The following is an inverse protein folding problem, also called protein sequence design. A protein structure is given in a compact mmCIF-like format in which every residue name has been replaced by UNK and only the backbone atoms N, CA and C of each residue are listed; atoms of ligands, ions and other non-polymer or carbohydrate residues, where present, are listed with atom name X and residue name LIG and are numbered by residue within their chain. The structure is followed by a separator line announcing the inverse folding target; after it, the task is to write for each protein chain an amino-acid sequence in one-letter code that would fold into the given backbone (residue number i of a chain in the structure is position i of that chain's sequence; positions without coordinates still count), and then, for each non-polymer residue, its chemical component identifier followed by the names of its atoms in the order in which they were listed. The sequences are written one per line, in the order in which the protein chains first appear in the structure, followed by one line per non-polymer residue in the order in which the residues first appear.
data_IF_961891966956
#
_entry.id   IF_961891966956
#
_cell.length_a   1.000
_cell.length_b   1.000
_cell.length_c   1.000
_cell.angle_alpha   90.00
_cell.angle_beta   90.00
_cell.angle_gamma   90.00
#
_symmetry.space_group_name_H-M   'P 1'
#
loop_
_entity.id
_entity.type
_entity.pdbx_description
1 polymer ?
#
# COMPACT_ATOMS: atom_id res chain seq x y z
N UNK A 1 2.12 14.46 7.77
CA UNK A 1 2.14 13.61 6.55
C UNK A 1 3.95 13.39 6.69
N UNK A 2 4.64 14.36 6.88
CA UNK A 2 6.09 13.90 5.92
C UNK A 2 6.84 12.67 6.49
N UNK A 3 6.52 12.49 7.87
CA UNK A 3 7.31 11.80 8.87
C UNK A 3 6.89 10.53 8.35
N UNK A 4 5.33 9.98 7.99
CA UNK A 4 4.78 8.91 7.75
C UNK A 4 5.64 8.39 6.40
N UNK A 5 5.02 9.65 5.17
CA UNK A 5 5.60 8.83 3.80
C UNK A 5 7.36 8.36 3.91
N UNK A 6 8.01 9.22 4.56
CA UNK A 6 9.56 8.73 5.08
C UNK A 6 9.70 7.56 5.78
N UNK A 7 8.88 7.16 6.83
CA UNK A 7 8.76 6.06 7.66
C UNK A 7 8.53 5.09 6.25
N UNK A 8 7.66 5.00 5.78
CA UNK A 8 7.28 3.87 4.44
C UNK A 8 8.15 4.10 3.44
N UNK A 9 8.51 4.96 2.69
CA UNK A 9 9.85 4.76 2.32
C UNK A 9 11.16 4.02 2.65
N UNK A 10 11.44 4.20 4.02
CA UNK A 10 12.32 3.78 4.63
C UNK A 10 12.18 2.00 4.68
N UNK A 11 10.84 2.08 5.25
CA UNK A 11 10.30 0.65 5.41
C UNK A 11 10.55 -0.54 4.08
N UNK A 12 10.21 0.37 3.14
CA UNK A 12 9.90 -0.14 1.72
C UNK A 12 11.22 -0.84 1.34
N UNK A 13 12.61 0.24 1.46
CA UNK A 13 14.13 -0.15 1.34
C UNK A 13 14.06 -1.02 1.97
N UNK A 14 13.65 -0.86 3.12
CA UNK A 14 14.70 -1.79 4.01
C UNK A 14 14.05 -3.45 3.93
N UNK A 15 12.74 -3.53 3.61
CA UNK A 15 12.23 -4.81 3.55
C UNK A 15 12.56 -4.95 1.84
N UNK A 16 13.22 -4.21 1.20
CA UNK A 16 13.52 -4.63 -0.87
C UNK A 16 15.03 -5.36 -0.31
N UNK A 17 15.68 -4.28 0.65
CA UNK A 17 17.15 -4.92 1.41
C UNK A 17 17.23 -6.25 1.66
N UNK A 18 16.52 -6.69 2.41
CA UNK A 18 16.33 -8.06 2.78
C UNK A 18 15.82 -9.14 2.27
N UNK A 19 14.75 -8.63 1.38
CA UNK A 19 14.60 -9.75 0.09
C UNK A 19 15.20 -10.03 -0.79
N UNK A 20 16.51 -8.93 -1.02
CA UNK A 20 17.53 -9.53 -2.14
C UNK A 20 18.51 -10.06 -1.46
N UNK A 21 18.57 -9.96 -0.29
CA UNK A 21 19.53 -10.23 0.72
C UNK A 21 19.37 -11.74 0.67
N UNK A 22 18.04 -12.17 1.36
CA UNK A 22 17.50 -13.83 0.72
C UNK A 22 17.60 -14.45 0.04
N UNK A 23 17.36 -13.41 -1.26
CA UNK A 23 17.33 -13.87 -2.65
C UNK A 23 19.06 -14.67 -2.58
N UNK A 24 19.89 -14.50 -2.03
CA UNK A 24 21.29 -14.56 -2.35
C UNK A 24 21.24 -16.03 -1.54
N UNK A 25 20.39 -16.22 0.16
CA UNK A 25 20.48 -17.52 0.20
C UNK A 25 19.42 -18.57 -0.36
N UNK A 26 19.12 -18.70 -1.80
CA UNK A 26 18.04 -18.91 -2.31
C UNK A 26 16.34 -19.26 -1.84
N UNK A 27 16.29 -18.15 -0.93
CA UNK A 27 14.98 -17.69 -0.17
C UNK A 27 14.28 -17.40 -1.00
N UNK A 28 13.20 -17.35 -1.85
CA UNK A 28 11.92 -16.87 -2.45
C UNK A 28 11.22 -16.66 -2.34
N UNK A 29 10.02 -15.81 -2.93
CA UNK A 29 8.80 -15.94 -2.67
C UNK A 29 7.69 -17.45 -2.48
N UNK A 30 8.40 -18.12 -3.43
CA UNK A 30 8.25 -19.37 -3.59
C UNK A 30 8.05 -20.10 -2.77
N UNK A 31 9.63 -20.97 -2.49
CA UNK A 31 10.20 -21.29 -1.10
C UNK A 31 9.15 -20.65 0.06
N UNK A 32 8.95 -19.89 0.55
CA UNK A 32 8.35 -19.14 1.70
C UNK A 32 6.88 -19.33 1.55
N UNK A 33 6.03 -19.32 0.23
CA UNK A 33 4.48 -19.61 0.13
C UNK A 33 4.51 -21.18 0.43
N UNK A 34 5.31 -22.02 -0.45
CA UNK A 34 5.50 -23.36 0.10
C UNK A 34 5.57 -23.61 1.31
N UNK A 35 6.49 -23.05 2.23
CA UNK A 35 7.13 -23.57 3.72
C UNK A 35 5.38 -22.86 4.45
N UNK A 36 4.66 -21.98 3.70
CA UNK A 36 3.18 -21.48 4.20
C UNK A 36 2.40 -22.52 4.48
N UNK A 37 2.56 -23.40 3.31
CA UNK A 37 1.81 -24.44 2.82
C UNK A 37 0.75 -23.41 1.97
N UNK A 38 1.12 -22.19 1.47
CA UNK A 38 -0.12 -21.61 0.57
C UNK A 38 0.85 -21.31 -1.12
N UNK A 39 -0.27 -21.61 -1.96
CA UNK A 39 -0.30 -21.41 -3.21
C UNK A 39 0.27 -20.14 -3.31
N UNK A 40 1.09 -20.41 -4.64
CA UNK A 40 0.94 -19.00 -5.37
C UNK A 40 -0.36 -18.33 -6.34
N UNK A 41 -0.87 -19.15 -6.90
CA UNK A 41 -2.54 -18.77 -7.06
C UNK A 41 -3.61 -18.34 -5.88
N UNK A 42 -3.36 -18.96 -4.67
CA UNK A 42 -4.24 -18.13 -3.93
C UNK A 42 -3.90 -17.16 -3.38
N UNK A 43 -2.81 -16.97 -3.47
CA UNK A 43 -2.40 -15.46 -2.77
C UNK A 43 -2.18 -14.43 -3.80
N UNK A 44 -2.25 -15.01 -5.18
CA UNK A 44 -2.72 -14.12 -6.61
C UNK A 44 -4.34 -13.60 -6.51
N UNK A 45 -5.25 -14.62 -6.02
CA UNK A 45 -6.95 -14.70 -5.87
C UNK A 45 -6.97 -13.61 -4.84
N UNK A 46 -6.72 -14.05 -3.59
CA UNK A 46 -6.73 -12.96 -2.20
C UNK A 46 -6.16 -11.59 -2.68
N UNK A 47 -5.11 -11.37 -3.49
CA UNK A 47 -5.11 -9.92 -3.95
C UNK A 47 -5.98 -9.35 -4.80
N UNK A 48 -6.41 -10.18 -5.73
CA UNK A 48 -7.10 -9.49 -7.03
C UNK A 48 -8.60 -9.61 -5.65
N UNK A 49 -9.11 -10.25 -5.55
CA UNK A 49 -10.07 -10.32 -4.23
C UNK A 49 -10.42 -8.68 -3.37
N UNK A 50 -8.98 -8.67 -2.65
CA UNK A 50 -8.61 -7.62 -1.94
C UNK A 50 -8.99 -6.03 -2.78
N UNK A 51 -8.44 -6.22 -4.09
CA UNK A 51 -8.51 -5.10 -5.16
C UNK A 51 -9.74 -5.20 -5.12
N UNK A 52 -10.49 -5.88 -5.58
CA UNK A 52 -11.95 -5.62 -5.76
C UNK A 52 -12.84 -5.43 -5.23
N UNK A 53 -12.90 -5.19 -3.73
CA UNK A 53 -12.96 -5.30 -2.19
C UNK A 53 -13.24 -3.42 -2.67
N UNK A 54 -11.38 -3.00 -2.36
CA UNK A 54 -11.01 -1.91 -2.25
C UNK A 54 -11.63 -1.17 -3.28
N UNK A 55 -11.12 -0.87 -5.05
CA UNK A 55 -11.79 -0.61 -5.97
C UNK A 55 -13.16 0.71 -5.55
N UNK A 56 -14.17 -0.43 -5.69
CA UNK A 56 -15.30 0.83 -5.65
C UNK A 56 -15.51 1.13 -4.15
N UNK A 57 -14.70 0.81 -2.68
CA UNK A 57 -15.11 1.36 -1.63
C UNK A 57 -14.13 2.90 -1.58
N UNK A 58 -12.79 2.92 -2.18
CA UNK A 58 -12.24 3.75 -2.60
C UNK A 58 -12.49 4.94 -3.09
N UNK A 59 -13.39 4.72 -4.36
CA UNK A 59 -14.06 5.34 -5.53
C UNK A 59 -15.10 6.27 -4.47
N UNK A 60 -16.10 5.65 -3.96
CA UNK A 60 -16.73 6.04 -3.18
C UNK A 60 -16.23 7.24 -2.17
N UNK A 61 -15.38 6.80 -1.59
CA UNK A 61 -14.62 7.67 -0.26
C UNK A 61 -14.19 9.39 -1.07
N UNK A 62 -13.64 8.27 -2.01
CA UNK A 62 -13.04 9.90 -3.08
C UNK A 62 -13.52 10.53 -3.87
N UNK A 63 -14.92 10.15 -4.09
CA UNK A 63 -15.82 10.98 -4.80
C UNK A 63 -16.39 12.47 -3.94
N UNK A 64 -16.48 11.95 -2.41
CA UNK A 64 -17.20 12.38 -1.59
C UNK A 64 -15.77 13.39 -0.61
N UNK A 65 -14.96 12.90 -0.55
CA UNK A 65 -13.34 13.50 0.65
C UNK A 65 -12.57 14.36 -0.68
N UNK A 66 -12.34 13.97 -1.72
CA UNK A 66 -11.73 14.56 -2.71
C UNK A 66 -12.14 16.58 -2.47
N UNK A 67 -13.42 16.38 -3.60
CA UNK A 67 -14.23 17.62 -3.40
C UNK A 67 -14.90 18.22 -2.14
N UNK A 68 -14.89 17.73 -1.16
CA UNK A 68 -14.94 18.43 0.35
C UNK A 68 -13.78 19.36 0.50
N UNK A 69 -12.59 18.44 0.53
CA UNK A 69 -10.79 19.11 0.87
C UNK A 69 -10.37 19.83 0.36
N UNK A 70 -11.07 19.85 -1.53
CA UNK A 70 -10.33 20.96 -2.35
C UNK A 70 -11.52 22.14 -2.10
N UNK A 71 -12.88 22.35 -1.69
CA UNK A 71 -13.41 22.87 -1.27
C UNK A 71 -13.03 23.92 0.03
N UNK A 72 -12.80 23.15 1.00
CA UNK A 72 -11.95 23.78 2.24
C UNK A 72 -11.20 24.41 2.12
N UNK A 73 -9.84 24.34 1.27
CA UNK A 73 -8.76 24.49 0.60
C UNK A 73 -8.85 25.60 -0.58
N UNK A 74 -10.22 25.68 -0.88
CA UNK A 74 -10.72 26.68 -2.02
C UNK A 74 -11.08 27.93 -1.12
N UNK A 75 -12.04 27.76 -0.28
CA UNK A 75 -12.49 28.47 0.36
C UNK A 75 -12.27 28.97 1.83
N UNK A 76 -11.35 27.98 2.73
CA UNK A 76 -11.27 28.46 4.00
C UNK A 76 -9.22 29.58 3.35
N UNK A 77 -9.59 30.66 3.46
CA UNK A 77 -8.72 31.75 3.19
C UNK A 77 -7.51 31.00 3.90
N UNK A 78 -6.67 31.62 3.44
CA UNK A 78 -5.14 30.66 4.33
C UNK A 78 -5.38 31.61 5.29
N UNK A 79 -5.18 31.38 6.34
CA UNK A 79 -5.51 31.94 7.97
C UNK A 79 -3.82 32.32 8.08
N UNK A 80 -3.17 33.07 7.31
CA UNK A 80 -1.71 33.39 7.43
C UNK A 80 -1.84 34.78 8.25
N UNK A 81 -1.88 34.44 9.68
CA UNK A 81 -1.23 35.30 10.18
C UNK A 81 0.02 35.28 10.26
#
# INVERSE_FOLDING_TARGET
MRRIVWGLIKLGLASLLAGWLLGLFGITADTLLEAASLSRQQVADRMADAAAWAAPRLTLGALIVVPVWFFTYLFLPSAED
#
